data_IF_001993106486
#
_entry.id   IF_001993106486
#
_cell.length_a   1.000
_cell.length_b   1.000
_cell.length_c   1.000
_cell.angle_alpha   90.00
_cell.angle_beta   90.00
_cell.angle_gamma   90.00
#
_symmetry.space_group_name_H-M   'P 1'
#
loop_
_entity.id
_entity.type
_entity.pdbx_description
1 polymer ?
#
# COMPACT_ATOMS: atom_id res chain seq x y z
N UNK A 1 2.45 37.31 29.09
CA UNK A 1 0.78 37.20 27.81
C UNK A 1 0.63 36.05 27.89
N UNK A 2 -0.05 35.76 28.22
CA UNK A 2 -0.96 33.95 28.81
C UNK A 2 -1.05 33.59 27.31
N UNK A 3 -0.31 32.48 27.43
CA UNK A 3 -0.78 31.14 26.05
C UNK A 3 -2.22 30.94 26.79
N UNK A 4 -2.94 30.78 26.10
CA UNK A 4 -4.22 29.75 25.89
C UNK A 4 -5.15 29.55 24.89
N UNK A 5 -4.49 28.03 24.72
CA UNK A 5 -5.79 27.24 24.31
C UNK A 5 -6.30 27.11 22.28
N UNK A 6 -5.51 26.12 21.74
CA UNK A 6 -6.10 25.42 20.48
C UNK A 6 -7.38 25.25 20.91
N UNK A 7 -8.58 25.42 20.51
CA UNK A 7 -9.89 25.40 20.27
C UNK A 7 -10.20 25.12 18.95
N UNK A 8 -10.20 23.57 19.40
CA UNK A 8 -11.07 22.82 18.07
C UNK A 8 -12.24 23.36 18.10
N UNK A 9 -12.81 24.29 16.61
CA UNK A 9 -13.92 24.62 16.73
C UNK A 9 -14.78 23.86 16.29
N UNK A 10 -15.49 23.13 16.91
CA UNK A 10 -16.67 22.20 17.03
C UNK A 10 -17.86 23.02 16.59
N UNK A 11 -18.02 23.41 15.45
CA UNK A 11 -18.93 24.15 15.17
C UNK A 11 -20.28 23.22 15.11
N UNK A 12 -21.27 23.53 16.05
CA UNK A 12 -22.51 22.29 15.97
C UNK A 12 -23.33 22.47 14.44
N UNK A 13 -22.91 24.03 13.94
CA UNK A 13 -23.16 24.28 12.44
C UNK A 13 -23.02 22.97 11.18
N UNK A 14 -21.23 23.30 11.29
CA UNK A 14 -20.71 22.21 10.44
C UNK A 14 -20.70 20.74 11.03
N UNK A 15 -20.63 20.50 11.98
CA UNK A 15 -21.20 18.98 12.60
C UNK A 15 -22.31 18.29 11.95
N UNK A 16 -23.59 19.62 11.77
CA UNK A 16 -25.25 18.99 11.38
C UNK A 16 -24.70 18.31 9.81
N UNK A 17 -24.26 19.55 9.53
CA UNK A 17 -24.15 19.32 7.87
C UNK A 17 -22.87 18.50 7.61
N UNK A 18 -22.44 18.12 7.99
CA UNK A 18 -21.19 16.61 8.29
C UNK A 18 -22.26 15.68 7.87
N UNK A 19 -22.81 15.78 9.16
CA UNK A 19 -23.89 14.21 9.46
C UNK A 19 -24.56 13.98 8.51
N UNK A 20 -25.23 15.25 8.20
CA UNK A 20 -26.31 15.17 6.55
C UNK A 20 -25.36 14.45 5.37
N UNK A 21 -24.55 15.67 5.28
CA UNK A 21 -23.95 14.83 4.18
C UNK A 21 -23.28 12.97 4.09
N UNK A 22 -22.62 12.25 5.45
CA UNK A 22 -22.52 11.26 5.39
C UNK A 22 -23.68 10.99 5.43
N UNK A 23 -24.79 11.13 6.09
CA UNK A 23 -25.89 10.11 5.58
C UNK A 23 -26.73 10.01 4.29
N UNK A 24 -26.69 11.07 3.84
CA UNK A 24 -26.51 11.16 1.69
C UNK A 24 -26.28 10.18 1.14
N UNK A 25 -24.57 10.46 1.69
CA UNK A 25 -23.48 9.46 1.14
C UNK A 25 -23.56 7.82 1.44
N UNK A 26 -23.76 7.83 2.44
CA UNK A 26 -24.26 5.94 3.06
C UNK A 26 -25.64 5.56 2.74
N UNK A 27 -26.61 6.77 1.80
CA UNK A 27 -27.83 6.08 0.88
C UNK A 27 -27.61 5.58 0.03
N UNK A 28 -26.44 6.65 -0.46
CA UNK A 28 -26.14 6.92 -2.20
C UNK A 28 -25.43 5.00 -2.44
N UNK A 29 -24.89 4.25 -1.57
CA UNK A 29 -23.93 3.58 -1.44
C UNK A 29 -24.83 2.23 -1.20
N UNK A 30 -26.25 2.45 -0.55
CA UNK A 30 -27.25 0.95 -1.02
C UNK A 30 -27.42 0.81 -2.14
N UNK A 31 -27.11 -0.16 -2.63
CA UNK A 31 -27.23 -0.70 -3.99
C UNK A 31 -29.32 -0.27 -3.93
N UNK A 32 -29.83 0.41 -4.80
CA UNK A 32 -31.47 0.72 -5.20
C UNK A 32 -31.53 -0.46 -5.15
N UNK A 33 -32.57 -1.24 -4.36
CA UNK A 33 -33.43 -2.57 -4.64
C UNK A 33 -34.61 -2.19 -5.25
N UNK A 34 -34.70 -1.52 -6.44
CA UNK A 34 -36.20 -1.13 -7.00
C UNK A 34 -36.37 -1.99 -7.91
N UNK A 35 -36.31 -3.00 -8.20
CA UNK A 35 -36.15 -4.20 -9.08
C UNK A 35 -36.41 -5.46 -9.13
N UNK A 36 -37.98 -5.55 -8.06
CA UNK A 36 -38.54 -6.84 -8.11
C UNK A 36 -39.52 -7.59 -8.92
N UNK A 37 -39.16 -7.16 -10.21
CA UNK A 37 -39.85 -7.52 -11.20
C UNK A 37 -39.16 -8.33 -12.81
N UNK A 38 -37.71 -7.91 -12.53
CA UNK A 38 -37.22 -8.92 -13.91
C UNK A 38 -36.34 -9.55 -13.63
N UNK A 39 -36.11 -9.96 -12.30
CA UNK A 39 -35.40 -11.19 -11.21
C UNK A 39 -34.57 -11.70 -12.24
N UNK A 40 -34.85 -12.85 -13.03
CA UNK A 40 -34.47 -13.92 -13.22
C UNK A 40 -33.35 -13.84 -14.39
N UNK A 41 -33.55 -12.60 -15.38
CA UNK A 41 -32.32 -12.70 -16.33
C UNK A 41 -31.61 -11.44 -16.04
N UNK A 42 -31.77 -10.15 -15.36
CA UNK A 42 -30.96 -9.65 -14.58
C UNK A 42 -30.01 -10.23 -13.60
N UNK A 43 -30.41 -11.34 -12.82
CA UNK A 43 -29.59 -12.24 -12.01
C UNK A 43 -28.60 -12.30 -12.60
N UNK A 44 -28.66 -13.48 -13.77
CA UNK A 44 -28.27 -14.29 -14.41
C UNK A 44 -27.08 -13.51 -15.08
N UNK A 45 -27.47 -12.19 -15.57
CA UNK A 45 -26.52 -11.03 -16.64
C UNK A 45 -25.32 -10.33 -15.34
N UNK A 46 -25.92 -10.31 -13.98
CA UNK A 46 -25.18 -9.99 -13.15
C UNK A 46 -23.92 -11.17 -12.79
N UNK A 47 -24.67 -12.06 -12.45
CA UNK A 47 -23.92 -13.48 -12.80
C UNK A 47 -22.67 -13.52 -13.61
N UNK A 48 -23.05 -13.11 -14.53
CA UNK A 48 -22.07 -13.48 -16.25
C UNK A 48 -20.70 -12.24 -15.68
N UNK A 49 -21.42 -11.15 -15.62
CA UNK A 49 -20.79 -10.08 -15.20
C UNK A 49 -19.32 -9.99 -13.89
N UNK A 50 -20.10 -10.73 -12.63
CA UNK A 50 -19.13 -10.94 -11.60
C UNK A 50 -18.18 -12.01 -11.91
N UNK A 51 -18.80 -13.06 -12.50
CA UNK A 51 -17.49 -14.48 -12.81
C UNK A 51 -16.48 -13.71 -14.09
N UNK A 52 -16.91 -12.91 -14.86
CA UNK A 52 -15.85 -11.74 -15.92
C UNK A 52 -15.04 -11.16 -14.94
N UNK A 53 -15.41 -10.60 -14.15
CA UNK A 53 -14.68 -10.05 -12.96
C UNK A 53 -13.57 -10.80 -11.99
N UNK A 54 -14.35 -11.49 -11.59
CA UNK A 54 -13.32 -12.25 -11.16
C UNK A 54 -12.35 -13.31 -11.74
N UNK A 55 -12.46 -13.83 -13.11
CA UNK A 55 -11.49 -14.51 -14.36
C UNK A 55 -10.83 -13.05 -14.74
N UNK A 56 -10.73 -11.82 -14.51
CA UNK A 56 -9.86 -10.63 -14.93
C UNK A 56 -8.91 -10.76 -14.17
N UNK A 57 -9.48 -10.42 -12.77
CA UNK A 57 -8.85 -10.53 -11.68
C UNK A 57 -7.90 -11.50 -11.19
N UNK A 58 -8.08 -12.38 -11.80
CA UNK A 58 -7.28 -13.97 -11.49
C UNK A 58 -6.16 -14.15 -12.74
N UNK A 59 -6.46 -13.14 -13.65
CA UNK A 59 -5.54 -12.90 -14.45
C UNK A 59 -4.85 -12.34 -14.59
N UNK A 60 -5.32 -10.87 -14.13
CA UNK A 60 -4.24 -9.70 -13.97
C UNK A 60 -2.81 -10.61 -12.53
N UNK A 61 -3.46 -11.26 -11.15
CA UNK A 61 -2.77 -11.84 -10.29
C UNK A 61 -1.99 -12.80 -11.06
N UNK A 62 -2.13 -13.79 -11.78
CA UNK A 62 -1.30 -14.63 -12.77
C UNK A 62 -0.10 -13.45 -13.50
N UNK A 63 -0.23 -12.60 -14.22
CA UNK A 63 0.41 -11.37 -14.79
C UNK A 63 1.37 -10.61 -13.42
N UNK A 64 1.17 -10.25 -12.68
CA UNK A 64 1.38 -9.92 -11.36
C UNK A 64 2.62 -10.64 -10.96
N UNK A 65 2.16 -11.62 -10.60
CA UNK A 65 2.96 -12.86 -10.00
C UNK A 65 3.95 -12.94 -10.44
N UNK A 66 3.86 -13.58 -12.04
CA UNK A 66 4.99 -13.20 -12.78
C UNK A 66 5.81 -11.94 -13.22
N UNK A 67 5.45 -10.88 -12.81
CA UNK A 67 6.39 -9.97 -13.43
C UNK A 67 7.20 -9.97 -11.86
N UNK A 68 6.53 -10.43 -10.78
CA UNK A 68 7.71 -10.28 -9.50
C UNK A 68 8.82 -11.36 -9.57
N UNK A 69 8.73 -12.49 -10.15
CA UNK A 69 9.08 -13.12 -10.23
C UNK A 69 10.77 -13.02 -11.64
N UNK A 70 9.98 -12.28 -12.39
CA UNK A 70 11.37 -11.87 -13.42
C UNK A 70 12.05 -10.34 -12.47
N UNK A 71 11.62 -9.40 -11.59
CA UNK A 71 12.03 -8.80 -10.92
C UNK A 71 13.24 -9.63 -9.73
N UNK A 72 12.62 -10.25 -9.03
CA UNK A 72 14.06 -11.13 -8.61
C UNK A 72 14.59 -11.57 -8.92
N UNK A 73 14.50 -12.24 -10.72
CA UNK A 73 15.51 -12.81 -11.47
C UNK A 73 16.55 -11.74 -11.95
N UNK A 74 16.54 -10.37 -11.29
CA UNK A 74 16.40 -8.84 -12.28
C UNK A 74 16.67 -9.08 -13.56
N UNK A 75 14.98 -9.42 -14.30
CA UNK A 75 14.84 -9.08 -15.72
C UNK A 75 13.81 -7.98 -15.35
N UNK A 76 14.34 -6.90 -15.06
CA UNK A 76 12.92 -6.11 -15.10
C UNK A 76 12.62 -5.55 -16.43
N UNK A 77 13.57 -5.69 -17.42
CA UNK A 77 12.31 -5.46 -18.25
C UNK A 77 11.13 -6.05 -18.78
N UNK A 78 11.08 -7.22 -18.41
CA UNK A 78 10.12 -8.60 -18.29
C UNK A 78 9.65 -7.83 -17.68
N UNK A 79 9.71 -7.74 -16.10
CA UNK A 79 8.84 -7.75 -15.22
C UNK A 79 8.10 -6.38 -15.20
N UNK A 80 8.53 -5.22 -16.19
CA UNK A 80 7.79 -3.73 -16.29
C UNK A 80 6.51 -5.02 -17.38
N UNK A 81 7.06 -5.53 -18.54
CA UNK A 81 5.73 -5.62 -19.54
C UNK A 81 5.01 -6.27 -19.13
N UNK A 82 5.13 -7.35 -17.74
CA UNK A 82 4.08 -7.99 -16.95
C UNK A 82 3.11 -7.14 -16.18
N UNK A 83 3.75 -6.57 -15.14
CA UNK A 83 3.25 -5.18 -14.30
C UNK A 83 2.11 -4.49 -15.14
N UNK A 84 2.88 -4.14 -16.35
CA UNK A 84 2.00 -3.25 -17.48
C UNK A 84 0.47 -3.78 -17.87
N UNK A 85 0.68 -4.92 -18.06
CA UNK A 85 -0.32 -6.24 -18.01
C UNK A 85 -0.97 -6.23 -17.52
N UNK A 86 -0.93 -6.91 -16.71
CA UNK A 86 -1.64 -6.78 -15.06
C UNK A 86 -2.25 -5.12 -14.48
N UNK A 87 -1.89 -4.22 -14.61
CA UNK A 87 -2.50 -3.16 -14.34
C UNK A 87 -3.51 -2.80 -15.82
N UNK A 88 -3.41 -3.16 -16.74
CA UNK A 88 -4.34 -2.91 -17.73
C UNK A 88 -5.89 -3.57 -17.88
N UNK A 89 -5.73 -4.79 -16.76
CA UNK A 89 -6.86 -5.45 -16.83
C UNK A 89 -7.31 -4.68 -15.40
N UNK A 90 -6.49 -4.99 -14.32
CA UNK A 90 -7.18 -4.34 -13.25
C UNK A 90 -6.23 -3.14 -12.39
N UNK A 91 -5.84 -2.28 -12.51
CA UNK A 91 -5.08 -1.12 -12.59
C UNK A 91 -5.01 -1.45 -10.83
N UNK A 92 -5.50 -1.75 -9.51
CA UNK A 92 -5.51 -2.09 -8.38
C UNK A 92 -4.97 -3.26 -7.93
N UNK A 93 -4.83 -4.18 -8.84
CA UNK A 93 -4.20 -5.62 -8.68
C UNK A 93 -3.27 -5.53 -7.22
N UNK A 94 -2.20 -4.41 -7.28
CA UNK A 94 -1.25 -4.84 -6.36
C UNK A 94 -1.56 -4.77 -5.01
N UNK A 95 -3.06 -4.13 -4.66
CA UNK A 95 -3.37 -3.93 -3.11
C UNK A 95 -5.12 -5.58 -3.43
N UNK A 96 -4.58 -5.82 -4.38
CA UNK A 96 -5.52 -7.06 -4.28
C UNK A 96 -5.44 -8.25 -4.07
N UNK A 97 -3.57 -8.14 -4.41
CA UNK A 97 -2.88 -9.73 -4.44
C UNK A 97 -2.86 -9.52 -2.81
N UNK A 98 -2.44 -8.60 -2.50
CA UNK A 98 -2.10 -8.75 -1.00
C UNK A 98 -3.31 -8.98 0.24
N UNK A 99 -4.25 -9.22 -0.25
CA UNK A 99 -5.44 -9.51 0.72
C UNK A 99 -5.33 -11.22 0.37
N UNK A 100 -4.73 -12.03 -0.03
CA UNK A 100 -4.23 -13.21 -0.42
C UNK A 100 -2.63 -13.58 0.49
N UNK A 101 -2.34 -12.88 1.44
CA UNK A 101 -1.00 -13.17 2.09
C UNK A 101 -1.71 -14.40 2.81
N UNK A 102 -0.64 -15.66 2.87
CA UNK A 102 -1.14 -16.98 3.88
C UNK A 102 -0.39 -16.26 5.43
N UNK A 103 -1.32 -16.31 6.49
CA UNK A 103 -0.41 -16.31 7.86
C UNK A 103 1.04 -16.40 8.07
N UNK A 104 1.85 -17.46 7.19
CA UNK A 104 2.81 -17.64 7.50
C UNK A 104 4.35 -17.17 6.77
N UNK A 105 3.69 -16.29 5.73
CA UNK A 105 5.10 -15.24 5.47
C UNK A 105 5.44 -14.17 6.62
N UNK A 106 4.91 -14.53 7.81
CA UNK A 106 5.31 -13.56 8.96
C UNK A 106 6.57 -14.21 9.69
N UNK A 107 6.98 -15.28 9.27
CA UNK A 107 7.78 -16.33 10.64
C UNK A 107 9.07 -15.90 9.41
N UNK A 108 9.09 -15.64 8.54
CA UNK A 108 10.67 -15.52 7.61
C UNK A 108 10.95 -13.78 7.54
N UNK A 109 10.01 -13.03 7.82
CA UNK A 109 10.88 -11.81 8.02
C UNK A 109 11.02 -11.22 10.18
N UNK A 110 10.32 -12.27 10.80
CA UNK A 110 10.51 -12.12 11.96
C UNK A 110 12.14 -12.77 12.59
N UNK A 111 13.34 -12.83 11.88
CA UNK A 111 14.26 -13.10 12.24
C UNK A 111 14.79 -11.50 12.21
N UNK A 112 14.15 -10.68 13.15
CA UNK A 112 15.21 -9.41 13.81
C UNK A 112 15.71 -9.98 15.08
N UNK A 113 17.15 -9.47 15.14
CA UNK A 113 18.11 -9.95 16.18
C UNK A 113 17.74 -9.56 17.47
N UNK A 114 16.79 -9.88 18.00
CA UNK A 114 16.55 -9.78 19.61
C UNK A 114 17.88 -10.39 19.94
N UNK A 115 18.27 -9.59 21.40
CA UNK A 115 19.48 -10.82 22.15
C UNK A 115 20.51 -10.23 21.32
N UNK A 116 21.06 -9.49 21.33
CA UNK A 116 22.63 -8.90 22.38
C UNK A 116 22.14 -7.81 23.49
N UNK A 117 21.96 -8.11 24.56
CA UNK A 117 22.36 -7.08 25.98
C UNK A 117 24.12 -6.51 25.78
N UNK A 118 24.21 -5.42 24.87
CA UNK A 118 25.57 -4.61 25.08
C UNK A 118 25.22 -3.54 25.28
N UNK A 119 25.25 -3.53 26.98
CA UNK A 119 25.34 -2.01 27.78
C UNK A 119 26.43 -1.44 27.45
N UNK A 120 26.66 -1.06 25.92
CA UNK A 120 28.13 -0.40 25.71
C UNK A 120 27.95 0.28 24.47
N UNK A 121 27.88 2.07 25.27
CA UNK A 121 28.30 2.95 24.62
C UNK A 121 27.43 3.51 23.01
N UNK A 122 26.13 3.76 23.06
CA UNK A 122 25.65 4.06 21.44
C UNK A 122 26.53 5.53 21.54
N UNK A 123 27.59 5.61 20.78
CA UNK A 123 29.11 6.04 19.96
C UNK A 123 28.06 7.16 19.70
N UNK A 124 27.79 8.65 20.36
CA UNK A 124 27.40 9.86 19.65
C UNK A 124 27.78 9.37 18.20
N UNK A 125 26.66 9.11 16.94
CA UNK A 125 27.07 9.18 16.14
C UNK A 125 27.15 10.88 15.26
N UNK A 126 26.46 11.48 15.49
CA UNK A 126 27.17 12.88 15.41
C UNK A 126 28.26 13.33 15.60
N UNK A 127 28.93 12.51 16.56
CA UNK A 127 30.46 12.81 16.88
C UNK A 127 31.35 12.05 16.23
N UNK A 128 30.90 10.71 15.67
CA UNK A 128 31.16 10.64 14.64
C UNK A 128 31.55 10.91 12.88
N UNK A 129 30.32 11.34 12.60
CA UNK A 129 30.40 12.13 11.21
C UNK A 129 31.09 13.67 11.46
N UNK A 130 31.15 14.13 12.38
CA UNK A 130 31.67 15.47 12.55
C UNK A 130 33.10 15.24 12.37
N UNK A 131 33.78 14.20 13.37
CA UNK A 131 34.80 13.68 13.05
C UNK A 131 35.34 13.46 11.87
N UNK A 132 34.80 12.93 10.86
CA UNK A 132 34.94 12.19 9.77
C UNK A 132 34.85 13.41 8.63
N UNK A 133 34.10 14.25 9.16
CA UNK A 133 34.16 15.91 8.17
C UNK A 133 35.18 16.85 9.03
N UNK A 134 36.01 16.64 9.72
CA UNK A 134 36.83 17.30 10.23
C UNK A 134 38.23 16.55 10.08
N UNK A 135 38.43 15.25 9.63
CA UNK A 135 39.33 14.79 9.20
C UNK A 135 39.87 14.97 7.38
N UNK A 136 40.45 16.51 7.07
CA UNK A 136 41.14 16.40 6.30
C UNK A 136 41.66 14.98 5.58
N UNK A 137 41.22 15.12 4.34
CA UNK A 137 41.52 13.70 3.69
C UNK A 137 42.85 14.11 2.91
N UNK A 138 44.03 13.07 3.47
CA UNK A 138 45.10 13.17 2.54
C UNK A 138 44.73 12.13 1.55
N UNK A 139 44.41 12.78 0.39
CA UNK A 139 44.05 11.86 -0.63
C UNK A 139 45.61 11.91 -1.40
N UNK A 140 46.02 9.71 -1.14
CA UNK A 140 46.84 9.60 -1.91
C UNK A 140 46.96 10.76 -3.30
N UNK A 141 47.52 11.26 -3.98
CA UNK A 141 48.25 11.98 -4.92
C UNK A 141 48.09 10.73 -6.20
N UNK A 142 47.40 10.36 -6.84
CA UNK A 142 47.50 9.65 -7.99
C UNK A 142 48.21 10.39 -8.96
N UNK A 143 49.30 10.84 -9.23
CA UNK A 143 50.48 10.52 -10.41
C UNK A 143 51.79 10.65 -10.05
N UNK A 144 52.64 10.11 -11.23
CA UNK A 144 54.23 10.16 -11.04
C UNK A 144 54.93 11.66 -11.13
#
# INVERSE_FOLDING_TARGET
>A
TLDEDDESSDDPNLQLELNAFRAQWMSELKPSSGASGASDRLLRAKGWKKSQEIAREEKAAELFLRAVQEEQNGAAYEAIKFYRLAMQLVPDIEFKINYSRPPDAERAAGKYIEDNDVDGEIEDLLAYFEQQLTLESPFPKICT
#
